data_IF_816137121217
#
_entry.id   IF_816137121217
#
_cell.length_a   1.000
_cell.length_b   1.000
_cell.length_c   1.000
_cell.angle_alpha   90.00
_cell.angle_beta   90.00
_cell.angle_gamma   90.00
#
_symmetry.space_group_name_H-M   'P 1'
#
loop_
_entity.id
_entity.type
_entity.pdbx_description
1 polymer ?
#
# COMPACT_ATOMS: atom_id res chain seq x y z
N UNK A 1 -21.38 7.38 -25.60
CA UNK A 1 -20.85 6.43 -25.04
C UNK A 1 -19.60 5.89 -25.28
N UNK A 2 -18.49 6.08 -23.96
CA UNK A 2 -17.51 6.41 -23.60
C UNK A 2 -16.93 5.05 -24.08
N UNK A 3 -15.85 5.00 -25.58
CA UNK A 3 -14.99 4.00 -26.01
C UNK A 3 -13.75 3.99 -24.46
N UNK A 4 -14.03 2.95 -24.42
CA UNK A 4 -12.54 2.11 -22.78
C UNK A 4 -11.75 1.73 -23.68
N UNK A 5 -10.59 2.95 -23.48
CA UNK A 5 -9.03 2.69 -23.83
C UNK A 5 -8.50 1.65 -23.50
N UNK A 6 -8.12 0.82 -24.61
CA UNK A 6 -7.37 -1.03 -24.71
C UNK A 6 -6.80 -0.80 -23.16
N UNK A 7 -5.96 0.49 -22.84
CA UNK A 7 -5.03 0.11 -21.83
C UNK A 7 -5.65 -0.47 -20.08
N UNK A 8 -7.29 -0.12 -20.45
CA UNK A 8 -7.86 -0.47 -18.88
C UNK A 8 -7.75 -1.93 -18.77
N UNK A 9 -8.61 -2.68 -19.80
CA UNK A 9 -8.16 -4.13 -20.04
C UNK A 9 -7.22 -4.83 -19.63
N UNK A 10 -5.78 -4.22 -20.28
CA UNK A 10 -4.45 -4.53 -19.65
C UNK A 10 -4.12 -4.31 -18.25
N UNK A 11 -4.57 -3.45 -17.24
CA UNK A 11 -4.34 -3.20 -16.06
C UNK A 11 -5.29 -4.66 -15.40
N UNK A 12 -6.71 -4.60 -15.76
CA UNK A 12 -7.57 -5.33 -14.64
C UNK A 12 -6.83 -7.12 -15.09
N UNK A 13 -6.55 -7.41 -15.89
CA UNK A 13 -5.70 -8.95 -16.40
C UNK A 13 -4.52 -8.91 -15.13
N UNK A 14 -3.80 -7.69 -15.36
CA UNK A 14 -2.78 -8.23 -14.69
C UNK A 14 -2.95 -8.02 -12.88
N UNK A 15 -4.05 -7.58 -12.60
CA UNK A 15 -4.69 -7.79 -11.55
C UNK A 15 -5.19 -8.91 -11.00
N UNK A 16 -5.55 -9.58 -11.74
CA UNK A 16 -6.51 -10.91 -12.37
C UNK A 16 -5.27 -11.89 -12.23
N UNK A 17 -3.98 -11.95 -12.86
CA UNK A 17 -2.89 -12.91 -12.57
C UNK A 17 -2.44 -12.43 -11.45
N UNK A 18 -2.29 -11.04 -10.65
CA UNK A 18 -1.44 -11.45 -9.22
C UNK A 18 -2.50 -11.87 -8.13
N UNK A 19 -3.63 -12.02 -8.28
CA UNK A 19 -4.71 -12.79 -7.63
C UNK A 19 -4.68 -14.28 -7.79
N UNK A 20 -4.71 -14.41 -9.23
CA UNK A 20 -3.94 -16.30 -9.64
C UNK A 20 -2.73 -16.67 -8.82
N UNK A 21 -1.77 -15.66 -8.55
CA UNK A 21 -0.35 -15.61 -7.55
C UNK A 21 -1.02 -16.00 -6.42
N UNK A 22 -1.22 -15.46 -5.89
CA UNK A 22 -1.85 -15.42 -4.06
C UNK A 22 -2.80 -16.85 -4.12
N UNK A 23 -4.17 -17.33 -4.90
CA UNK A 23 -4.31 -18.60 -4.44
C UNK A 23 -3.57 -19.54 -4.89
N UNK A 24 -2.57 -19.61 -5.72
CA UNK A 24 -1.61 -20.60 -6.28
C UNK A 24 -0.44 -20.76 -4.92
N UNK A 25 -0.41 -19.59 -3.97
CA UNK A 25 1.18 -20.02 -3.36
C UNK A 25 0.47 -19.40 -2.21
N UNK A 26 -0.33 -19.61 -1.37
CA UNK A 26 -1.05 -18.70 -0.25
C UNK A 26 -0.30 -18.72 1.10
N UNK A 27 0.75 -19.76 0.75
CA UNK A 27 1.70 -19.75 2.20
C UNK A 27 2.92 -18.96 1.76
N UNK A 28 3.13 -18.12 0.59
CA UNK A 28 4.47 -16.91 0.07
C UNK A 28 4.18 -15.61 0.50
N UNK A 29 2.65 -15.75 1.35
CA UNK A 29 2.17 -14.35 1.62
C UNK A 29 1.40 -14.48 3.25
N UNK A 30 1.55 -13.44 3.62
CA UNK A 30 1.65 -13.18 5.22
C UNK A 30 0.25 -12.45 4.89
N UNK A 31 -1.68 -12.38 5.81
CA UNK A 31 -2.33 -11.83 5.63
C UNK A 31 -1.94 -10.74 6.58
N UNK A 32 -2.28 -9.29 6.49
CA UNK A 32 -1.92 -8.42 8.01
C UNK A 32 -3.67 -8.07 7.64
N UNK A 33 -4.45 -8.20 9.18
CA UNK A 33 -5.68 -7.89 9.44
C UNK A 33 -5.79 -6.26 9.92
N UNK A 34 -6.68 -5.41 9.49
CA UNK A 34 -6.40 -4.41 10.67
C UNK A 34 -7.40 -4.38 11.72
N UNK A 35 -6.85 -4.06 12.84
CA UNK A 35 -7.74 -4.62 13.92
C UNK A 35 -8.73 -2.89 14.30
N UNK A 36 -9.62 -3.15 15.13
CA UNK A 36 -10.05 -2.03 15.76
C UNK A 36 -9.29 -1.18 16.27
N UNK A 37 -8.02 -1.53 17.08
CA UNK A 37 -7.65 -0.93 17.77
C UNK A 37 -6.47 0.16 16.94
N UNK A 38 -6.07 -0.50 15.63
CA UNK A 38 -6.05 0.65 14.49
C UNK A 38 -6.60 1.61 14.19
N UNK A 39 -7.66 2.18 14.39
CA UNK A 39 -8.90 2.94 13.42
C UNK A 39 -8.34 4.22 13.67
N UNK A 40 -8.34 4.52 15.25
CA UNK A 40 -8.06 5.71 15.68
C UNK A 40 -6.39 6.27 14.85
N UNK A 41 -5.24 5.47 14.87
CA UNK A 41 -3.94 5.49 14.53
C UNK A 41 -4.30 5.99 12.78
N UNK A 42 -5.13 5.70 12.23
CA UNK A 42 -5.60 5.51 10.32
C UNK A 42 -6.25 6.57 10.87
N UNK A 43 -7.12 7.51 11.51
CA UNK A 43 -7.84 8.80 11.37
C UNK A 43 -6.45 9.78 11.56
N UNK A 44 -5.34 9.45 12.42
CA UNK A 44 -4.34 10.25 12.93
C UNK A 44 -3.61 10.57 11.97
N UNK A 45 -3.57 9.73 11.04
CA UNK A 45 -1.91 9.25 9.90
C UNK A 45 -3.26 10.11 8.69
N UNK A 46 -4.58 10.32 8.30
CA UNK A 46 -5.20 10.43 7.48
C UNK A 46 -4.96 12.30 7.50
N UNK A 47 -5.62 12.82 8.85
CA UNK A 47 -5.91 13.89 9.08
C UNK A 47 -4.20 14.60 9.29
N UNK A 48 -3.14 14.33 9.78
CA UNK A 48 -0.96 14.46 9.76
C UNK A 48 -0.92 14.89 8.07
N UNK A 49 -1.58 13.42 7.32
CA UNK A 49 -1.03 13.77 5.76
C UNK A 49 -2.42 13.99 5.01
N UNK A 50 -3.10 14.88 5.24
CA UNK A 50 -4.46 15.45 4.97
C UNK A 50 -4.01 16.28 3.06
N UNK A 51 -3.03 16.96 3.32
CA UNK A 51 -1.79 18.01 2.53
C UNK A 51 -1.83 16.82 0.98
N UNK A 52 -1.82 15.59 1.76
CA UNK A 52 -1.01 14.46 0.32
C UNK A 52 -2.57 13.73 0.25
N UNK A 53 -2.48 12.45 -0.98
CA UNK A 53 -3.96 12.38 -1.14
C UNK A 53 -3.96 10.89 -0.32
N UNK A 54 -3.36 10.99 0.60
CA UNK A 54 -3.41 9.59 1.66
C UNK A 54 -5.13 9.25 1.92
N UNK A 55 -4.96 7.85 1.41
CA UNK A 55 -6.27 7.15 1.84
C UNK A 55 -6.01 5.79 2.76
N UNK A 56 -7.24 5.20 3.15
CA UNK A 56 -7.02 4.32 3.56
C UNK A 56 -5.97 2.65 3.23
N UNK A 57 -5.82 2.85 1.96
CA UNK A 57 -4.94 1.92 1.82
C UNK A 57 -3.60 1.97 1.88
N UNK A 58 -3.23 3.63 1.38
CA UNK A 58 -1.80 3.97 2.41
C UNK A 58 -1.48 4.06 3.88
N UNK A 59 -2.74 4.52 4.51
CA UNK A 59 -2.55 4.51 6.22
C UNK A 59 -2.59 3.41 5.95
N UNK A 60 -2.81 1.76 5.73
CA UNK A 60 -3.09 0.75 5.97
C UNK A 60 -1.32 -0.15 5.72
N UNK A 61 -0.69 0.44 5.13
CA UNK A 61 0.62 0.62 4.59
C UNK A 61 1.93 0.92 5.71
N UNK A 62 1.11 1.99 6.46
CA UNK A 62 2.04 2.95 7.44
C UNK A 62 1.79 1.70 8.65
N UNK A 63 0.03 1.08 8.96
CA UNK A 63 -0.18 0.41 10.26
C UNK A 63 0.66 -0.66 9.88
N UNK A 64 1.04 -1.21 8.72
CA UNK A 64 1.61 -2.37 8.41
C UNK A 64 2.98 -2.37 9.12
N UNK A 65 3.78 -1.05 8.68
CA UNK A 65 5.42 -1.02 8.92
C UNK A 65 5.41 -0.88 10.67
N UNK A 66 4.84 0.20 11.16
CA UNK A 66 3.94 0.04 12.57
C UNK A 66 4.67 -1.12 13.42
N UNK A 67 3.46 -2.23 12.94
CA UNK A 67 3.38 -3.55 13.70
C UNK A 67 4.53 -4.50 13.32
N UNK A 68 4.97 -4.66 12.17
CA UNK A 68 6.42 -5.10 11.75
C UNK A 68 7.41 -4.82 12.08
N UNK A 69 7.40 -3.13 12.52
CA UNK A 69 8.81 -2.91 13.00
C UNK A 69 9.97 -2.12 11.66
N UNK A 70 9.21 -2.57 10.54
CA UNK A 70 9.96 -1.64 9.24
C UNK A 70 9.66 -1.03 8.09
N UNK A 71 10.13 -0.39 7.54
CA UNK A 71 9.53 0.07 6.20
C UNK A 71 9.41 -0.44 4.91
N UNK A 72 9.97 -1.55 3.99
CA UNK A 72 10.46 -2.27 3.19
C UNK A 72 9.26 -2.12 2.63
N UNK A 73 8.93 -1.58 1.32
CA UNK A 73 7.78 -1.77 0.66
C UNK A 73 8.04 -1.98 -0.73
N UNK A 74 7.15 -2.80 -1.70
CA UNK A 74 7.12 -2.42 -3.26
C UNK A 74 5.69 -1.42 -3.44
N UNK A 75 6.19 -0.39 -4.05
CA UNK A 75 4.94 0.41 -4.79
C UNK A 75 5.58 1.20 -6.35
N UNK A 76 4.86 1.77 -7.00
CA UNK A 76 5.35 2.56 -8.05
C UNK A 76 4.96 3.85 -7.43
N UNK A 77 4.49 4.10 -6.71
CA UNK A 77 4.07 5.52 -6.00
C UNK A 77 4.82 5.94 -5.26
N UNK A 78 6.15 6.15 -5.93
CA UNK A 78 7.62 7.15 -5.40
C UNK A 78 7.43 8.21 -4.68
N UNK A 79 6.07 9.05 -4.77
CA UNK A 79 5.95 11.03 -4.54
C UNK A 79 5.71 10.34 -3.07
N UNK A 80 4.47 9.17 -3.03
CA UNK A 80 3.76 9.60 -1.80
C UNK A 80 4.33 9.08 -0.70
N UNK A 81 4.79 7.79 -0.76
CA UNK A 81 5.88 7.00 -0.50
C UNK A 81 7.24 7.24 0.55
N UNK A 82 7.90 8.54 -0.21
CA UNK A 82 9.27 9.26 0.16
C UNK A 82 8.70 10.08 1.23
N UNK A 83 7.61 10.47 1.17
CA UNK A 83 7.00 11.91 2.02
C UNK A 83 6.35 11.14 3.49
N UNK A 84 5.52 9.83 3.27
CA UNK A 84 5.18 9.32 4.20
C UNK A 84 6.30 8.57 5.23
N UNK A 85 5.69 8.58 6.36
CA UNK A 85 6.62 8.17 8.14
C UNK A 85 6.41 7.05 8.74
N UNK A 86 6.79 6.37 8.64
CA UNK A 86 6.48 4.68 9.84
C UNK A 86 7.23 5.44 11.00
N UNK A 87 6.88 5.01 12.26
CA UNK A 87 6.90 5.21 13.70
C UNK A 87 7.02 7.54 13.76
N UNK A 88 6.40 7.86 12.76
CA UNK A 88 6.44 9.20 12.75
C UNK A 88 7.87 9.49 12.05
N UNK A 89 8.99 9.05 12.05
CA UNK A 89 10.30 9.70 11.78
C UNK A 89 10.91 8.58 10.57
N UNK A 90 10.32 7.52 10.66
CA UNK A 90 11.24 6.64 9.59
C UNK A 90 10.97 6.39 8.32
N UNK A 91 11.63 6.70 7.33
CA UNK A 91 11.15 6.79 6.21
C UNK A 91 11.24 5.47 5.43
N UNK A 92 10.11 5.06 4.28
CA UNK A 92 9.83 3.89 3.61
C UNK A 92 11.68 3.64 2.90
N UNK A 93 11.16 2.09 2.71
CA UNK A 93 12.43 2.29 1.66
C UNK A 93 11.57 1.34 0.28
N UNK A 94 11.77 1.67 -0.46
CA UNK A 94 11.04 1.11 -1.79
C UNK A 94 11.91 0.47 -2.60
N UNK A 95 11.45 -1.24 -2.47
CA UNK A 95 11.93 -2.35 -3.03
C UNK A 95 12.21 -2.06 -4.56
N UNK A 96 10.83 -1.72 -4.84
CA UNK A 96 11.31 -1.07 -6.58
C UNK A 96 12.35 -0.53 -7.06
N UNK A 97 12.38 0.52 -6.52
CA UNK A 97 13.56 1.50 -7.27
C UNK A 97 14.71 0.75 -7.57
N UNK A 98 14.96 -0.95 -7.16
CA UNK A 98 16.24 -1.69 -7.20
C UNK A 98 15.98 -2.67 -8.69
N UNK A 99 15.10 -2.20 -9.47
CA UNK A 99 14.19 -3.24 -10.67
C UNK A 99 14.36 -2.46 -12.11
#
# INVERSE_FOLDING_TARGET
LLQRSPNLYTGVEKQIKLMNVFERHPQKFLLFHLENTHLERIQDLMKQYQSLPMDLADASLVILAEELGNGLILSIDNRDFNTYRWKNKKPFINLFSNF
#
